data_IF_076842083529
#
_entry.id   IF_076842083529
#
_cell.length_a   1.000
_cell.length_b   1.000
_cell.length_c   1.000
_cell.angle_alpha   90.00
_cell.angle_beta   90.00
_cell.angle_gamma   90.00
#
_symmetry.space_group_name_H-M   'P 1'
#
loop_
_entity.id
_entity.type
_entity.pdbx_description
1 polymer ?
#
# COMPACT_ATOMS: atom_id res chain seq x y z
N UNK A 1 17.23 26.79 -8.79
CA UNK A 1 16.27 26.05 -9.23
C UNK A 1 17.06 24.88 -8.51
N UNK A 2 16.95 24.33 -7.35
CA UNK A 2 17.48 23.03 -6.39
C UNK A 2 17.11 21.79 -7.44
N UNK A 3 18.32 21.42 -7.97
CA UNK A 3 18.08 20.15 -8.97
C UNK A 3 17.38 18.66 -8.46
N UNK A 4 16.46 18.99 -8.10
CA UNK A 4 15.24 18.09 -8.10
C UNK A 4 15.26 16.59 -8.80
N UNK A 5 16.17 16.76 -9.62
CA UNK A 5 16.36 15.28 -10.84
C UNK A 5 16.79 14.61 -10.00
N UNK A 6 18.11 15.16 -9.21
CA UNK A 6 18.92 13.57 -8.29
C UNK A 6 17.81 12.71 -7.49
N UNK A 7 17.17 13.70 -6.80
CA UNK A 7 16.43 13.20 -5.68
C UNK A 7 14.97 12.14 -6.18
N UNK A 8 14.53 12.49 -7.03
CA UNK A 8 13.64 12.24 -7.70
C UNK A 8 13.99 10.65 -8.52
N UNK A 9 15.25 10.63 -9.16
CA UNK A 9 15.70 9.62 -9.67
C UNK A 9 16.11 8.23 -8.97
N UNK A 10 16.32 8.82 -7.53
CA UNK A 10 16.82 8.07 -6.11
C UNK A 10 15.82 7.86 -5.34
N UNK A 11 14.72 8.99 -4.99
CA UNK A 11 13.72 9.01 -4.57
C UNK A 11 12.56 7.60 -5.20
N UNK A 12 12.21 7.00 -5.98
CA UNK A 12 11.42 6.68 -6.74
C UNK A 12 11.52 4.94 -6.46
N UNK A 13 12.42 4.75 -7.20
CA UNK A 13 13.23 3.19 -6.75
C UNK A 13 13.06 2.70 -5.12
N UNK A 14 13.27 3.46 -4.34
CA UNK A 14 13.44 3.22 -2.81
C UNK A 14 12.09 3.38 -2.53
N UNK A 15 11.15 4.55 -2.71
CA UNK A 15 9.59 4.56 -2.10
C UNK A 15 8.71 3.18 -2.58
N UNK A 16 8.74 2.67 -4.01
CA UNK A 16 8.42 1.70 -4.17
C UNK A 16 8.62 0.70 -4.14
N UNK A 17 10.48 0.38 -3.63
CA UNK A 17 10.87 -0.40 -2.96
C UNK A 17 10.53 -1.10 -1.85
N UNK A 18 10.28 -0.22 -0.83
CA UNK A 18 9.72 -0.30 0.61
C UNK A 18 8.20 -0.47 0.45
N UNK A 19 7.65 -0.03 -0.39
CA UNK A 19 5.99 -0.18 -0.76
C UNK A 19 5.66 -2.14 -1.19
N UNK A 20 6.60 -2.21 -1.84
CA UNK A 20 6.54 -3.84 -2.23
C UNK A 20 7.06 -4.59 -1.47
N UNK A 21 7.55 -4.10 0.16
CA UNK A 21 7.97 -4.78 0.97
C UNK A 21 7.13 -4.56 1.96
N UNK A 22 6.40 -3.49 2.54
CA UNK A 22 5.20 -3.98 3.23
C UNK A 22 4.14 -4.18 2.56
N UNK A 23 3.64 -3.82 1.29
CA UNK A 23 2.51 -4.37 1.22
C UNK A 23 2.55 -6.40 0.97
N UNK A 24 3.97 -6.91 0.68
CA UNK A 24 3.87 -8.26 0.80
C UNK A 24 4.12 -8.77 2.21
N UNK A 25 4.41 -7.82 3.08
CA UNK A 25 4.07 -8.51 4.23
C UNK A 25 2.74 -8.77 4.97
N UNK A 26 2.01 -7.56 4.50
CA UNK A 26 0.26 -7.51 4.50
C UNK A 26 -0.07 -8.45 3.62
N UNK A 27 0.31 -8.99 2.75
CA UNK A 27 -0.36 -9.70 1.79
C UNK A 27 0.17 -11.57 2.43
N UNK A 28 1.12 -11.44 2.90
CA UNK A 28 1.46 -12.64 3.67
C UNK A 28 0.68 -13.10 4.73
N UNK A 29 1.07 -11.75 5.49
CA UNK A 29 -0.12 -12.14 7.04
C UNK A 29 -1.85 -12.45 6.50
N UNK A 30 -2.24 -11.52 5.79
CA UNK A 30 -3.36 -11.67 6.05
C UNK A 30 -4.16 -13.02 4.89
N UNK A 31 -3.00 -13.52 3.94
CA UNK A 31 -3.61 -14.65 3.37
C UNK A 31 -3.16 -15.91 4.55
N UNK A 32 -2.54 -16.14 4.95
CA UNK A 32 -2.42 -16.84 5.84
C UNK A 32 -3.87 -16.99 7.12
N UNK A 33 -3.89 -16.00 7.47
CA UNK A 33 -5.04 -15.76 8.18
C UNK A 33 -6.85 -16.03 7.50
N UNK A 34 -6.39 -15.53 6.62
CA UNK A 34 -7.82 -15.94 5.53
C UNK A 34 -7.97 -17.73 5.08
N UNK A 35 -6.78 -17.91 4.68
CA UNK A 35 -6.81 -19.67 4.91
C UNK A 35 -7.27 -20.34 6.36
N UNK A 36 -6.63 -19.55 7.46
CA UNK A 36 -7.42 -20.58 8.83
C UNK A 36 -9.12 -19.97 8.99
N UNK A 37 -9.08 -18.59 8.19
CA UNK A 37 -10.51 -18.63 8.73
C UNK A 37 -11.86 -19.70 7.37
N UNK A 38 -10.90 -19.78 6.71
CA UNK A 38 -11.72 -20.74 6.06
C UNK A 38 -11.96 -22.50 6.49
N UNK A 39 -10.89 -22.42 6.68
CA UNK A 39 -10.41 -24.26 7.58
C UNK A 39 -11.73 -24.50 8.79
N UNK A 40 -12.42 -23.63 9.10
CA UNK A 40 -13.40 -23.84 10.25
C UNK A 40 -12.81 -23.76 11.82
N UNK A 41 -11.20 -23.54 11.91
CA UNK A 41 -10.63 -23.83 12.91
C UNK A 41 -10.97 -22.65 14.08
N UNK A 42 -11.31 -22.99 15.21
CA UNK A 42 -12.39 -22.65 16.36
C UNK A 42 -12.16 -20.74 16.42
N UNK A 43 -11.26 -20.20 15.95
CA UNK A 43 -10.50 -18.97 16.00
C UNK A 43 -11.85 -18.19 15.09
N UNK A 44 -13.10 -18.68 14.95
CA UNK A 44 -13.90 -18.23 14.15
C UNK A 44 -15.42 -17.93 14.82
N UNK A 45 -15.23 -18.46 15.82
CA UNK A 45 -16.80 -18.23 16.66
C UNK A 45 -17.03 -16.73 16.65
N UNK A 46 -18.03 -16.20 15.98
CA UNK A 46 -19.10 -15.33 16.47
C UNK A 46 -19.03 -14.13 16.23
N UNK A 47 -18.13 -13.29 17.29
CA UNK A 47 -17.31 -12.33 17.04
C UNK A 47 -16.80 -12.04 15.48
N UNK A 48 -16.04 -12.97 14.95
CA UNK A 48 -15.74 -12.87 14.03
C UNK A 48 -16.08 -12.22 12.43
N UNK A 49 -17.21 -12.51 12.66
CA UNK A 49 -17.93 -12.38 10.91
C UNK A 49 -17.45 -11.38 10.09
N UNK A 50 -16.97 -9.93 10.78
CA UNK A 50 -16.74 -8.94 10.46
C UNK A 50 -15.29 -8.94 10.40
N UNK A 51 -14.69 -9.58 10.88
CA UNK A 51 -13.10 -9.61 10.94
C UNK A 51 -12.77 -10.60 9.95
N UNK A 52 -13.37 -11.38 9.21
CA UNK A 52 -12.80 -12.12 8.01
C UNK A 52 -13.21 -11.54 6.88
N UNK A 53 -13.88 -10.63 6.39
CA UNK A 53 -14.63 -9.66 5.57
C UNK A 53 -13.29 -8.76 5.28
N UNK A 54 -12.84 -8.25 6.55
CA UNK A 54 -11.38 -7.42 6.58
C UNK A 54 -10.38 -8.12 6.47
N UNK A 55 -10.09 -8.78 6.84
CA UNK A 55 -8.84 -9.48 6.27
C UNK A 55 -8.88 -9.89 4.98
N UNK A 56 -10.08 -10.80 4.47
CA UNK A 56 -10.34 -10.74 2.62
C UNK A 56 -9.59 -9.26 2.32
N UNK A 57 -9.94 -8.20 2.51
CA UNK A 57 -9.81 -7.05 1.84
C UNK A 57 -8.16 -6.70 1.80
N UNK A 58 -7.66 -7.04 3.00
CA UNK A 58 -6.28 -7.06 2.89
C UNK A 58 -5.27 -7.96 2.46
N UNK A 59 -5.92 -9.14 2.20
CA UNK A 59 -5.13 -9.76 1.13
C UNK A 59 -5.22 -9.45 -0.58
N UNK A 60 -6.38 -8.50 -0.97
CA UNK A 60 -6.21 -7.99 -2.06
C UNK A 60 -5.95 -6.67 -1.97
N UNK A 61 -5.57 -5.87 -1.20
CA UNK A 61 -4.88 -4.87 -1.19
C UNK A 61 -3.43 -5.19 -1.51
N UNK A 62 -2.85 -5.81 -0.15
CA UNK A 62 -1.45 -6.77 0.09
C UNK A 62 -1.18 -7.49 -1.46
N UNK A 63 -1.61 -7.75 -2.14
CA UNK A 63 -1.36 -8.92 -3.59
C UNK A 63 -1.56 -7.50 -4.71
N UNK A 64 -2.73 -6.96 -4.65
CA UNK A 64 -2.76 -5.68 -5.35
C UNK A 64 -1.68 -4.87 -5.37
N UNK A 65 -1.26 -4.36 -4.51
CA UNK A 65 -0.12 -2.99 -3.91
C UNK A 65 1.49 -3.66 -4.13
N UNK A 66 1.74 -5.11 -3.84
CA UNK A 66 2.41 -6.10 -4.05
C UNK A 66 2.74 -5.86 -5.71
N UNK A 67 1.87 -6.36 -6.04
CA UNK A 67 2.00 -6.96 -7.71
C UNK A 67 1.96 -5.27 -8.80
N UNK A 68 1.54 -4.53 -8.47
CA UNK A 68 1.84 -2.99 -9.13
C UNK A 68 3.38 -2.41 -8.71
N UNK A 69 3.58 -2.37 -7.32
CA UNK A 69 4.51 -1.54 -7.12
C UNK A 69 5.61 -2.34 -7.81
N UNK A 70 5.87 -3.97 -7.80
CA UNK A 70 6.39 -3.84 -8.15
C UNK A 70 7.10 -3.72 -9.70
N UNK A 71 5.54 -4.05 -10.59
CA UNK A 71 5.70 -3.57 -12.16
C UNK A 71 6.40 -1.90 -12.23
N UNK A 72 5.82 -1.29 -11.52
CA UNK A 72 6.50 0.24 -11.34
C UNK A 72 7.96 -0.07 -11.25
N UNK A 73 8.49 -0.53 -9.85
CA UNK A 73 9.78 -0.85 -9.68
C UNK A 73 10.82 -1.37 -10.44
N UNK A 74 10.44 -2.64 -11.17
CA UNK A 74 10.89 -2.95 -12.59
C UNK A 74 10.96 -2.21 -13.47
N UNK A 75 10.17 -1.00 -14.24
CA UNK A 75 9.88 -0.03 -15.47
C UNK A 75 10.92 0.82 -14.95
N UNK A 76 11.32 1.02 -13.47
CA UNK A 76 11.86 2.10 -13.28
C UNK A 76 13.50 1.90 -13.19
N UNK A 77 13.81 0.79 -12.80
CA UNK A 77 14.43 -0.14 -12.86
C UNK A 77 15.60 -0.60 -14.30
N UNK A 78 14.69 -0.52 -14.92
CA UNK A 78 15.02 -1.14 -16.32
C UNK A 78 15.13 0.06 -17.24
N UNK A 79 14.64 1.26 -16.69
CA UNK A 79 14.73 2.44 -17.76
C UNK A 79 13.66 2.99 -18.58
N UNK A 80 12.34 1.68 -18.75
CA UNK A 80 11.93 1.62 -19.90
C UNK A 80 10.79 2.60 -19.57
N UNK A 81 10.45 3.68 -20.67
CA UNK A 81 9.75 4.60 -20.53
C UNK A 81 8.72 4.70 -21.64
N UNK A 82 7.07 5.19 -21.05
CA UNK A 82 5.70 4.67 -21.38
C UNK A 82 4.86 5.32 -20.95
N UNK A 83 3.39 4.61 -20.65
CA UNK A 83 2.28 5.11 -20.59
C UNK A 83 2.20 4.59 -18.54
N UNK A 84 3.12 3.70 -18.69
CA UNK A 84 3.00 2.78 -17.40
C UNK A 84 4.31 3.84 -16.58
N UNK A 85 4.85 4.78 -17.03
CA UNK A 85 6.13 5.45 -16.51
C UNK A 85 5.57 6.82 -16.22
N UNK A 86 4.29 7.02 -16.83
CA UNK A 86 3.83 8.12 -16.86
C UNK A 86 3.34 8.80 -15.61
N UNK A 87 3.21 10.32 -15.39
CA UNK A 87 3.15 10.86 -14.02
C UNK A 87 1.61 10.74 -13.60
N UNK A 88 0.67 10.49 -14.99
CA UNK A 88 -0.74 10.50 -14.70
C UNK A 88 -1.27 8.77 -14.02
N UNK A 89 -0.28 7.77 -14.80
CA UNK A 89 -0.41 6.36 -14.27
C UNK A 89 -0.02 6.36 -12.61
N UNK A 90 1.10 7.11 -12.32
CA UNK A 90 1.39 7.28 -11.06
C UNK A 90 0.60 7.96 -9.83
N UNK A 91 -0.16 8.50 -10.29
CA UNK A 91 -1.39 9.74 -10.10
C UNK A 91 -2.69 8.60 -9.35
N UNK A 92 -2.77 7.97 -10.67
CA UNK A 92 -4.53 7.30 -10.61
C UNK A 92 -4.11 5.85 -9.64
N UNK A 93 -2.21 5.52 -9.55
CA UNK A 93 -2.33 3.87 -8.64
C UNK A 93 -2.34 4.59 -7.34
N UNK A 94 -1.46 5.62 -7.20
CA UNK A 94 -1.37 6.40 -6.11
C UNK A 94 -2.31 6.54 -5.30
N UNK A 95 -3.47 6.96 -6.35
CA UNK A 95 -5.01 7.74 -5.73
C UNK A 95 -5.57 6.41 -4.77
N UNK A 96 -5.84 5.54 -5.94
CA UNK A 96 -6.28 3.86 -5.82
C UNK A 96 -5.55 3.52 -4.65
N UNK A 97 -4.54 3.39 -4.63
CA UNK A 97 -4.12 2.62 -3.31
C UNK A 97 -4.16 3.57 -1.81
N UNK A 98 -4.48 4.75 -1.97
CA UNK A 98 -4.87 5.56 -0.97
C UNK A 98 -6.15 5.12 -0.25
N UNK A 99 -6.74 5.28 -1.46
CA UNK A 99 -8.11 4.91 -0.36
C UNK A 99 -8.25 3.66 -0.41
N UNK A 100 -7.73 2.51 -0.74
CA UNK A 100 -7.37 1.06 -0.31
C UNK A 100 -7.05 1.03 1.38
N UNK A 101 -5.52 1.65 1.01
CA UNK A 101 -5.14 1.70 2.11
C UNK A 101 -5.65 2.57 3.79
N UNK A 102 -6.30 3.50 3.28
CA UNK A 102 -7.17 4.17 4.62
C UNK A 102 -8.37 3.29 4.71
N UNK A 103 -8.89 2.66 3.77
CA UNK A 103 -9.92 1.88 4.07
C UNK A 103 -9.48 0.61 4.89
N UNK A 104 -8.63 0.09 4.48
CA UNK A 104 -7.96 -1.17 4.76
C UNK A 104 -7.48 -1.19 6.55
N UNK A 105 -6.67 0.21 7.18
CA UNK A 105 -6.02 0.84 8.13
C UNK A 105 -7.23 1.02 9.08
N UNK A 106 -8.44 2.09 8.55
CA UNK A 106 -9.51 2.11 9.24
C UNK A 106 -10.54 0.73 9.69
N UNK A 107 -10.66 0.21 8.69
CA UNK A 107 -11.64 -0.88 9.04
C UNK A 107 -11.46 -2.48 10.36
N UNK A 108 -9.64 -2.22 10.08
CA UNK A 108 -8.91 -2.80 11.22
C UNK A 108 -8.62 -2.04 12.93
N UNK A 109 -8.60 -0.80 12.62
CA UNK A 109 -8.16 -0.56 14.08
C UNK A 109 -9.69 -0.41 14.44
N UNK A 110 -11.29 -0.32 13.80
CA UNK A 110 -12.02 -0.31 14.22
C UNK A 110 -12.64 -1.29 15.18
N UNK A 111 -11.84 -2.82 14.24
CA UNK A 111 -12.26 -3.71 14.57
C UNK A 111 -11.56 -4.53 16.03
N UNK A 112 -10.16 -3.46 16.27
CA UNK A 112 -9.49 -3.83 17.14
C UNK A 112 -9.45 -2.51 18.56
N UNK A 113 -10.54 -1.97 18.17
CA UNK A 113 -10.82 -1.23 19.04
C UNK A 113 -9.38 0.13 19.47
N UNK A 114 -8.65 0.27 18.45
CA UNK A 114 -7.21 1.04 18.18
C UNK A 114 -6.36 0.16 18.79
N UNK A 115 -5.99 -0.78 19.18
CA UNK A 115 -5.09 -1.79 19.49
C UNK A 115 -5.59 -2.85 20.77
N UNK A 116 -5.19 -3.87 21.17
CA UNK A 116 -5.61 -4.85 22.25
C UNK A 116 -4.34 -5.57 22.91
N UNK A 117 -4.16 -5.82 23.98
CA UNK A 117 -3.23 -6.49 25.02
C UNK A 117 -3.49 -7.94 24.77
N UNK A 118 -2.61 -8.70 24.02
CA UNK A 118 -2.44 -9.99 23.27
C UNK A 118 -2.23 -11.06 24.40
N UNK A 119 -2.11 -10.75 25.51
CA UNK A 119 -1.73 -11.33 26.73
C UNK A 119 -3.22 -11.42 27.63
N UNK A 120 -4.23 -10.57 26.66
CA UNK A 120 -5.52 -11.04 27.72
C UNK A 120 -6.93 -10.80 26.60
N UNK A 121 -6.39 -10.66 25.18
CA UNK A 121 -7.46 -10.32 24.45
C UNK A 121 -8.21 -11.72 23.92
N UNK A 122 -9.53 -12.18 23.70
CA UNK A 122 -10.18 -13.08 23.30
C UNK A 122 -10.01 -13.45 21.74
N UNK A 123 -8.52 -12.82 20.98
CA UNK A 123 -8.55 -12.88 19.79
C UNK A 123 -7.49 -13.74 19.26
N UNK A 124 -7.37 -15.20 18.99
CA UNK A 124 -6.74 -15.72 18.91
C UNK A 124 -5.79 -15.51 18.11
N UNK A 125 -5.61 -14.96 16.94
CA UNK A 125 -4.80 -13.81 16.59
C UNK A 125 -4.20 -12.81 16.68
N UNK A 126 -4.13 -12.37 17.79
CA UNK A 126 -3.98 -10.84 18.27
C UNK A 126 -2.58 -10.84 18.05
N UNK A 127 -1.70 -11.49 18.04
CA UNK A 127 -0.35 -10.50 17.72
C UNK A 127 -0.74 -10.51 15.86
N UNK A 128 -0.91 -10.99 15.37
CA UNK A 128 -0.72 -11.13 13.63
C UNK A 128 -1.90 -10.16 13.58
N UNK A 129 -2.71 -9.77 13.93
CA UNK A 129 -4.02 -8.50 13.44
C UNK A 129 -3.46 -7.82 13.70
N UNK A 130 -2.72 -7.23 14.71
CA UNK A 130 -2.16 -5.81 15.97
C UNK A 130 -1.21 -5.34 14.77
N UNK A 131 -0.24 -6.69 14.26
CA UNK A 131 0.95 -6.03 13.41
C UNK A 131 -0.18 -6.18 11.98
N UNK A 132 -0.69 -7.08 11.51
CA UNK A 132 -1.65 -5.89 10.26
C UNK A 132 -1.99 -4.72 10.35
N UNK A 133 -2.80 -4.38 11.44
CA UNK A 133 -3.00 -2.91 11.75
C UNK A 133 -1.51 -1.86 11.18
N UNK A 134 -0.09 -2.50 11.52
CA UNK A 134 0.51 -1.49 12.29
C UNK A 134 0.97 -1.09 10.48
N UNK A 135 1.03 -2.45 9.76
CA UNK A 135 1.61 -2.48 8.34
C UNK A 135 0.78 -1.23 7.47
N UNK A 136 -0.58 -1.70 7.48
CA UNK A 136 -1.50 -0.93 7.09
C UNK A 136 -1.38 0.51 7.36
N UNK A 137 -0.65 1.30 8.83
CA UNK A 137 -0.69 2.78 8.75
C UNK A 137 0.38 2.78 8.28
N UNK A 138 0.99 2.01 8.33
CA UNK A 138 2.66 2.36 7.48
C UNK A 138 3.03 2.45 6.60
N UNK A 139 1.79 2.10 5.55
CA UNK A 139 1.53 1.89 3.97
C UNK A 139 0.70 3.20 3.82
N UNK A 140 -0.47 3.56 4.49
CA UNK A 140 -0.96 4.10 4.64
C UNK A 140 0.01 5.70 4.47
N UNK A 141 0.91 5.34 5.49
CA UNK A 141 1.51 6.68 5.55
C UNK A 141 2.79 7.55 4.41
N UNK A 142 2.93 5.85 3.82
CA UNK A 142 3.88 5.92 2.85
C UNK A 142 3.04 6.24 1.49
N UNK A 143 2.41 5.59 1.23
CA UNK A 143 1.47 6.25 -0.01
C UNK A 143 0.74 7.65 0.10
N UNK A 144 0.46 7.98 0.95
CA UNK A 144 0.39 9.40 1.33
C UNK A 144 1.44 10.70 0.83
N UNK A 145 2.62 9.91 1.60
CA UNK A 145 3.66 10.91 1.01
C UNK A 145 4.23 11.30 -0.41
N UNK A 146 3.96 9.46 -1.18
CA UNK A 146 4.21 9.05 -2.19
C UNK A 146 3.11 9.95 -3.41
N UNK A 147 2.15 10.01 -2.79
CA UNK A 147 1.30 10.85 -3.42
C UNK A 147 0.92 12.61 -3.72
N UNK A 148 1.18 12.92 -2.76
CA UNK A 148 1.90 14.21 -2.36
C UNK A 148 2.92 14.56 -3.01
N UNK A 149 3.87 14.03 -3.09
CA UNK A 149 5.34 14.28 -3.83
C UNK A 149 4.80 14.20 -5.52
N UNK A 150 3.93 13.23 -5.82
CA UNK A 150 3.97 12.97 -7.06
C UNK A 150 3.06 14.22 -7.74
N UNK A 151 1.69 14.69 -6.70
CA UNK A 151 1.16 15.69 -7.09
C UNK A 151 1.51 17.05 -7.28
N UNK A 152 2.42 17.10 -5.93
CA UNK A 152 3.29 18.64 -6.34
C UNK A 152 4.13 18.32 -7.41
N UNK A 153 4.62 17.55 -8.36
CA UNK A 153 5.81 17.07 -9.26
C UNK A 153 5.63 17.50 -10.50
N UNK A 154 3.70 16.75 -10.48
CA UNK A 154 2.34 17.21 -11.26
C UNK A 154 2.11 18.23 -11.60
N UNK A 155 1.88 18.83 -10.39
CA UNK A 155 1.34 20.22 -10.43
C UNK A 155 2.38 21.40 -11.29
N UNK A 156 3.73 20.55 -11.06
CA UNK A 156 4.68 21.61 -11.43
C UNK A 156 4.59 21.50 -13.14
N UNK A 157 5.14 20.32 -13.67
CA UNK A 157 4.77 20.27 -14.76
C UNK A 157 3.97 20.81 -15.89
N UNK A 158 2.70 21.05 -15.26
CA UNK A 158 1.65 21.53 -15.67
C UNK A 158 1.18 22.97 -15.97
N UNK A 159 2.22 23.78 -14.82
CA UNK A 159 2.21 24.94 -14.82
C UNK A 159 3.37 25.37 -15.94
N UNK A 160 4.09 24.75 -16.28
CA UNK A 160 4.96 25.48 -17.17
C UNK A 160 5.15 25.11 -18.57
N UNK A 161 4.13 24.38 -18.68
CA UNK A 161 3.24 24.48 -20.20
C UNK A 161 4.14 23.38 -21.26
N UNK A 162 5.00 22.79 -20.50
CA UNK A 162 5.51 21.20 -21.09
C UNK A 162 4.89 20.01 -21.21
N UNK A 163 4.52 20.35 -22.44
CA UNK A 163 3.46 19.13 -23.18
C UNK A 163 4.74 17.75 -22.26
N UNK A 164 3.62 16.72 -22.31
CA UNK A 164 3.99 15.36 -21.32
C UNK A 164 5.03 14.45 -22.32
N UNK A 165 5.85 14.85 -23.48
CA UNK A 165 6.64 14.55 -24.18
C UNK A 165 8.26 14.66 -24.21
N UNK A 166 8.17 15.79 -23.68
CA UNK A 166 9.58 16.64 -23.49
C UNK A 166 10.66 15.89 -22.59
N UNK A 167 9.86 15.29 -21.52
CA UNK A 167 11.52 14.58 -20.12
C UNK A 167 12.00 13.67 -20.47
N UNK A 168 11.83 12.66 -21.71
CA UNK A 168 12.74 11.52 -21.89
C UNK A 168 13.69 11.61 -23.54
N UNK A 169 14.34 13.03 -23.37
CA UNK A 169 15.40 12.84 -24.45
C UNK A 169 16.67 13.14 -23.27
#
# INVERSE_FOLDING_TARGET
MVDASTYIRRGHPISFGVLVLVSLIVAIIASALTHDYRQGNRAANETAQGLKDKVHFHVFIGWFSFLFSSIYLGCFLAGVGGILTSIASHLIFLFVNWIFWVAAAGSITAQLNGGQNCGTSPLYYCNSLEALMAFDWIAFILVTIMLGVTIFIGAGAFRRGRSMKDEIA
#
